data_IF_687862397462
#
_entry.id   IF_687862397462
#
_cell.length_a   1.000
_cell.length_b   1.000
_cell.length_c   1.000
_cell.angle_alpha   90.00
_cell.angle_beta   90.00
_cell.angle_gamma   90.00
#
_symmetry.space_group_name_H-M   'P 1'
#
loop_
_entity.id
_entity.type
_entity.pdbx_description
1 polymer ?
#
# COMPACT_ATOMS: atom_id res chain seq x y z
N UNK A 1 11.00 14.56 -9.08
CA UNK A 1 9.99 14.51 -9.32
C UNK A 1 9.07 15.83 -8.62
N UNK A 2 8.32 16.83 -9.40
CA UNK A 2 7.73 17.96 -8.71
C UNK A 2 6.74 17.69 -7.93
N UNK A 3 6.34 17.52 -6.58
CA UNK A 3 5.38 17.97 -5.90
C UNK A 3 4.63 19.15 -6.03
N UNK A 4 3.33 18.82 -6.31
CA UNK A 4 2.45 20.25 -6.73
C UNK A 4 2.46 20.70 -4.95
N UNK A 5 2.37 22.34 -4.62
CA UNK A 5 2.24 23.20 -3.69
C UNK A 5 1.05 22.57 -2.43
N UNK A 6 0.32 22.51 -3.23
CA UNK A 6 -0.71 22.02 -2.77
C UNK A 6 -1.33 20.57 -2.08
N UNK A 7 -0.79 19.62 -2.57
CA UNK A 7 -0.54 18.36 -2.77
C UNK A 7 0.33 18.74 -0.95
N UNK A 8 1.44 19.20 -1.19
CA UNK A 8 2.59 19.71 -0.34
C UNK A 8 1.66 20.08 1.52
N UNK A 9 0.71 20.90 1.30
CA UNK A 9 -0.10 21.47 2.55
C UNK A 9 -1.05 20.20 2.29
N UNK A 10 -1.34 19.56 1.83
CA UNK A 10 -2.46 18.55 2.34
C UNK A 10 -1.71 17.48 3.05
N UNK A 11 -0.57 17.00 2.75
CA UNK A 11 0.12 16.30 3.24
C UNK A 11 0.83 16.27 4.95
N UNK A 12 0.83 17.61 4.78
CA UNK A 12 1.34 18.07 5.74
C UNK A 12 -0.10 18.26 7.10
N UNK A 13 -1.01 18.72 6.40
CA UNK A 13 -2.29 18.66 7.18
C UNK A 13 -2.92 17.09 8.21
N UNK A 14 -2.52 16.53 7.01
CA UNK A 14 -2.74 14.58 7.10
C UNK A 14 -1.76 14.45 8.40
N UNK A 15 -0.14 15.42 8.26
CA UNK A 15 0.65 14.63 8.84
C UNK A 15 0.52 15.00 10.50
N UNK A 16 -0.34 16.77 10.37
CA UNK A 16 -0.65 17.05 11.61
C UNK A 16 -1.72 16.75 12.49
N UNK A 17 -3.06 16.17 11.96
CA UNK A 17 -4.05 15.58 12.32
C UNK A 17 -4.01 14.12 12.38
N UNK A 18 -3.29 13.39 12.20
CA UNK A 18 -2.90 11.67 12.31
C UNK A 18 -2.49 11.84 14.11
N UNK A 19 -3.78 11.19 15.33
CA UNK A 19 -3.42 10.75 16.30
C UNK A 19 -2.59 9.50 16.59
N UNK A 20 -2.23 9.46 17.59
CA UNK A 20 -1.53 7.81 18.10
C UNK A 20 -2.45 7.14 18.60
N UNK A 21 -2.22 5.69 17.81
CA UNK A 21 -3.14 4.93 18.33
C UNK A 21 -5.06 4.43 17.63
N UNK A 22 -5.18 5.56 16.68
CA UNK A 22 -6.11 5.07 15.49
C UNK A 22 -5.57 4.81 14.06
N UNK A 23 -6.20 3.88 13.51
CA UNK A 23 -5.14 3.60 12.27
C UNK A 23 -5.89 4.67 11.29
N UNK A 24 -4.95 5.05 10.33
CA UNK A 24 -5.44 6.36 9.37
C UNK A 24 -5.50 5.80 8.07
N UNK A 25 -5.68 4.09 7.41
CA UNK A 25 -5.24 3.87 6.56
C UNK A 25 -6.21 4.25 5.28
N UNK A 26 -7.80 4.88 5.57
CA UNK A 26 -8.00 5.27 4.80
C UNK A 26 -7.42 6.74 4.34
N UNK A 27 -7.77 7.60 5.41
CA UNK A 27 -7.53 8.83 5.30
C UNK A 27 -5.96 9.10 4.80
N UNK A 28 -5.19 8.61 5.15
CA UNK A 28 -3.78 8.44 3.92
C UNK A 28 -3.70 8.33 2.62
N UNK A 29 -4.67 7.07 2.29
CA UNK A 29 -4.97 6.70 1.43
C UNK A 29 -5.88 7.56 0.79
N UNK A 30 -6.76 8.03 1.18
CA UNK A 30 -7.86 9.40 0.17
C UNK A 30 -6.77 10.71 0.34
N UNK A 31 -6.11 10.92 0.96
CA UNK A 31 -5.55 11.91 0.98
C UNK A 31 -4.00 12.53 0.27
N UNK A 32 -3.52 10.84 -0.61
CA UNK A 32 -2.62 10.53 -1.95
C UNK A 32 -3.28 10.45 -2.86
N UNK A 33 -4.28 9.60 -2.67
CA UNK A 33 -5.33 9.79 -4.02
C UNK A 33 -5.87 11.24 -4.92
N UNK A 34 -6.62 12.35 -3.65
CA UNK A 34 -6.81 13.45 -3.99
C UNK A 34 -5.87 14.52 -4.23
N UNK A 35 -4.85 14.35 -3.66
CA UNK A 35 -3.35 15.30 -4.08
C UNK A 35 -2.58 14.52 -4.54
N UNK A 36 -1.88 13.54 -4.62
CA UNK A 36 -1.39 12.68 -5.57
C UNK A 36 -1.78 13.00 -7.38
N UNK A 37 -0.09 12.27 -7.56
CA UNK A 37 -0.57 11.97 -9.40
C UNK A 37 -1.31 10.79 -9.54
N UNK A 38 -1.89 9.87 -8.14
CA UNK A 38 -2.73 8.93 -9.29
C UNK A 38 -4.06 9.19 -10.24
N UNK A 39 -4.01 8.31 -11.05
CA UNK A 39 -5.54 8.50 -12.02
C UNK A 39 -6.93 8.36 -10.94
N UNK A 40 -7.55 9.36 -10.99
CA UNK A 40 -8.49 9.64 -10.45
C UNK A 40 -9.82 9.14 -11.40
N UNK A 41 -10.73 8.18 -10.18
CA UNK A 41 -12.31 8.01 -11.28
C UNK A 41 -12.69 7.60 -10.45
N UNK A 42 -13.93 8.76 -10.82
CA UNK A 42 -15.21 9.04 -10.27
C UNK A 42 -16.03 7.24 -10.10
N UNK A 43 -16.76 7.44 -8.92
CA UNK A 43 -18.07 6.08 -8.37
C UNK A 43 -19.03 6.46 -9.45
N UNK A 44 -19.09 5.27 -9.76
CA UNK A 44 -20.92 5.04 -10.73
C UNK A 44 -21.82 4.80 -9.43
N UNK A 45 -22.98 4.74 -9.73
CA UNK A 45 -23.91 4.82 -9.46
C UNK A 45 -23.66 3.52 -8.04
N UNK A 46 -23.17 2.52 -9.11
CA UNK A 46 -23.40 1.08 -8.47
C UNK A 46 -22.29 0.91 -6.94
N UNK A 47 -21.17 1.63 -7.71
CA UNK A 47 -20.34 2.56 -6.45
C UNK A 47 -20.53 3.15 -5.40
N UNK A 48 -21.64 4.06 -5.58
CA UNK A 48 -21.98 4.90 -4.06
C UNK A 48 -22.03 3.95 -2.85
N UNK A 49 -22.81 2.80 -3.04
CA UNK A 49 -23.33 2.12 -1.36
C UNK A 49 -22.04 1.53 -1.15
N UNK A 50 -21.36 1.04 -1.98
CA UNK A 50 -20.33 0.25 -1.51
C UNK A 50 -18.91 1.85 -0.58
N UNK A 51 -19.17 2.39 -1.58
CA UNK A 51 -17.71 3.64 -0.75
C UNK A 51 -18.78 4.34 0.46
N UNK A 52 -20.03 4.89 0.67
CA UNK A 52 -20.69 4.73 1.61
C UNK A 52 -20.36 4.08 2.64
N UNK A 53 -20.56 2.67 2.73
CA UNK A 53 -19.99 1.75 3.56
C UNK A 53 -18.33 1.85 4.18
N UNK A 54 -17.64 1.87 3.29
CA UNK A 54 -16.06 2.08 3.42
C UNK A 54 -15.71 3.24 3.97
N UNK A 55 -16.65 4.48 3.55
CA UNK A 55 -16.45 5.60 4.50
C UNK A 55 -17.33 5.22 6.08
N UNK A 56 -18.04 4.95 6.09
CA UNK A 56 -19.05 4.85 7.63
C UNK A 56 -17.76 4.30 7.84
N UNK A 57 -17.36 3.21 7.59
CA UNK A 57 -16.47 1.90 9.11
C UNK A 57 -15.50 2.62 9.07
N UNK A 58 -14.96 3.92 8.57
CA UNK A 58 -13.53 4.15 8.74
C UNK A 58 -13.33 5.66 9.53
N UNK A 59 -14.51 6.13 9.40
CA UNK A 59 -14.95 7.85 9.91
C UNK A 59 -13.83 8.30 10.65
N UNK A 60 -13.35 7.59 11.31
CA UNK A 60 -12.98 8.46 12.74
C UNK A 60 -11.12 8.17 12.03
N UNK A 61 -11.25 7.55 10.74
CA UNK A 61 -9.18 7.71 9.95
C UNK A 61 -9.47 8.79 9.20
N UNK A 62 -10.47 9.73 9.02
CA UNK A 62 -10.28 10.71 8.03
C UNK A 62 -9.63 12.21 8.60
N UNK A 63 -8.86 12.62 7.85
CA UNK A 63 -8.45 14.01 8.15
C UNK A 63 -8.99 15.15 7.45
N UNK A 64 -10.04 14.81 6.51
CA UNK A 64 -10.49 16.25 5.65
C UNK A 64 -11.73 15.48 5.01
N UNK A 65 -12.81 16.36 4.84
CA UNK A 65 -14.56 15.46 3.86
C UNK A 65 -13.96 14.83 2.84
N UNK A 66 -14.47 13.43 3.07
CA UNK A 66 -14.14 12.28 2.12
C UNK A 66 -15.89 13.02 1.05
N UNK A 67 -15.45 13.47 0.06
CA UNK A 67 -16.64 13.62 -1.06
C UNK A 67 -17.51 14.83 -0.67
N UNK A 68 -16.89 15.80 -1.95
CA UNK A 68 -17.74 16.79 -2.44
C UNK A 68 -18.18 16.76 -4.23
N UNK A 69 -18.57 18.27 -4.61
CA UNK A 69 -18.95 18.05 -5.82
C UNK A 69 -17.68 18.29 -7.02
N UNK A 70 -16.21 18.19 -6.20
CA UNK A 70 -14.77 18.07 -7.21
C UNK A 70 -14.97 16.77 -6.93
N UNK A 71 -14.67 15.76 -5.62
CA UNK A 71 -13.69 14.67 -5.37
C UNK A 71 -13.59 13.37 -6.13
N UNK A 72 -13.28 13.59 -7.35
CA UNK A 72 -13.34 12.01 -8.36
C UNK A 72 -12.87 11.24 -8.35
N UNK A 73 -13.00 10.54 -6.85
CA UNK A 73 -12.07 9.56 -6.62
C UNK A 73 -12.46 8.74 -5.99
N UNK A 74 -13.49 7.91 -6.33
CA UNK A 74 -14.35 6.78 -5.76
C UNK A 74 -14.18 5.59 -6.23
N UNK A 75 -14.10 5.40 -7.32
CA UNK A 75 -13.48 4.01 -7.68
C UNK A 75 -11.88 3.88 -7.63
N UNK A 76 -10.85 4.89 -7.50
CA UNK A 76 -9.53 4.55 -7.52
C UNK A 76 -10.05 4.25 -5.70
N UNK A 77 -10.12 5.05 -4.89
CA UNK A 77 -10.44 4.23 -3.28
C UNK A 77 -10.74 2.89 -3.50
N UNK A 78 -11.70 2.33 -3.71
CA UNK A 78 -12.21 1.43 -3.94
C UNK A 78 -11.74 0.21 -4.65
N UNK A 79 -10.79 0.36 -5.65
CA UNK A 79 -10.03 -0.22 -6.30
C UNK A 79 -8.63 -0.68 -5.29
N UNK A 80 -7.88 0.94 -4.91
CA UNK A 80 -6.52 0.61 -4.00
C UNK A 80 -7.27 -0.11 -2.47
N UNK A 81 -8.27 0.10 -1.85
CA UNK A 81 -9.03 -0.36 -0.60
C UNK A 81 -8.76 -2.17 -0.47
N UNK A 82 -9.76 -2.50 -1.75
CA UNK A 82 -9.84 -4.10 -1.83
C UNK A 82 -8.27 -4.44 -2.42
N UNK A 83 -7.36 -3.55 -2.99
CA UNK A 83 -6.14 -4.14 -3.92
C UNK A 83 -4.93 -4.48 -2.71
N UNK A 84 -5.08 -3.43 -1.48
CA UNK A 84 -3.95 -3.64 -0.44
C UNK A 84 -4.70 -4.49 0.66
N UNK A 85 -5.85 -5.33 0.33
CA UNK A 85 -6.29 -6.35 1.63
C UNK A 85 -5.87 -7.69 0.23
N UNK A 86 -5.22 -8.04 -0.67
CA UNK A 86 -5.20 -9.21 -1.26
C UNK A 86 -6.21 -9.58 -2.35
N UNK A 87 -7.35 -8.50 -2.26
CA UNK A 87 -7.84 -8.84 -3.58
C UNK A 87 -7.07 -9.25 -5.10
N UNK A 88 -8.04 -9.95 -5.39
CA UNK A 88 -7.62 -10.64 -7.48
C UNK A 88 -7.55 -8.72 -8.28
N UNK A 89 -6.70 -8.44 -8.58
CA UNK A 89 -6.43 -7.26 -9.34
C UNK A 89 -8.20 -7.34 -10.53
N UNK A 90 -7.15 -8.83 -11.23
CA UNK A 90 -8.88 -9.50 -11.97
C UNK A 90 -9.97 -8.63 -11.77
N UNK A 91 -10.49 -9.50 -10.59
CA UNK A 91 -11.50 -9.39 -10.00
C UNK A 91 -12.03 -7.85 -9.71
N UNK A 92 -11.37 -6.74 -8.95
CA UNK A 92 -11.45 -5.51 -8.69
C UNK A 92 -11.74 -4.86 -10.17
N UNK A 93 -11.20 -5.25 -10.79
CA UNK A 93 -10.80 -4.56 -12.18
C UNK A 93 -12.14 -4.90 -12.87
N UNK A 94 -12.68 -6.16 -12.94
CA UNK A 94 -13.63 -6.31 -13.25
C UNK A 94 -15.27 -5.61 -13.10
N UNK A 95 -15.21 -6.19 -11.49
CA UNK A 95 -16.10 -5.08 -10.78
C UNK A 95 -16.56 -4.09 -10.93
N UNK A 96 -15.19 -2.88 -11.13
CA UNK A 96 -15.00 -1.68 -11.23
C UNK A 96 -15.05 -1.47 -12.44
N UNK A 97 -14.79 -1.90 -13.37
CA UNK A 97 -14.56 -1.41 -15.16
C UNK A 97 -13.86 -0.39 -15.08
N UNK A 98 -12.57 -0.74 -14.26
CA UNK A 98 -11.19 -0.15 -14.92
C UNK A 98 -10.32 -1.50 -15.40
N UNK A 99 -9.45 -0.54 -16.18
CA UNK A 99 -8.40 -1.85 -16.63
C UNK A 99 -6.94 -2.06 -16.05
N UNK A 100 -6.83 -3.25 -15.79
CA UNK A 100 -5.23 -3.68 -15.28
C UNK A 100 -4.27 -3.14 -15.29
N UNK A 101 -4.46 -2.41 -16.02
CA UNK A 101 -3.19 -1.14 -16.59
C UNK A 101 -3.07 -0.48 -15.76
N UNK A 102 -3.93 0.11 -15.89
CA UNK A 102 -4.33 1.59 -15.43
C UNK A 102 -4.78 1.34 -13.56
N UNK A 103 -5.04 0.30 -13.17
CA UNK A 103 -5.18 -0.30 -11.85
C UNK A 103 -3.86 -0.41 -10.93
N UNK A 104 -2.11 -1.31 -11.59
CA UNK A 104 -1.39 -0.58 -11.35
C UNK A 104 -0.67 0.64 -11.43
N UNK A 105 -0.92 1.38 -12.31
CA UNK A 105 -0.07 2.69 -12.44
C UNK A 105 -0.69 3.46 -11.21
N UNK A 106 -2.28 3.44 -10.71
CA UNK A 106 -2.65 3.91 -9.81
C UNK A 106 -2.13 3.31 -8.41
N UNK A 107 -1.89 2.28 -8.13
CA UNK A 107 -1.35 1.81 -6.77
C UNK A 107 0.01 2.02 -6.67
N UNK A 108 0.82 2.40 -8.00
CA UNK A 108 2.11 2.78 -8.04
C UNK A 108 2.32 4.41 -7.39
N UNK A 109 1.69 5.30 -8.19
CA UNK A 109 1.64 6.50 -7.59
C UNK A 109 0.56 6.82 -6.34
N UNK A 110 -0.09 5.88 -6.23
CA UNK A 110 -0.47 6.13 -4.62
C UNK A 110 0.51 5.83 -3.52
N UNK A 111 1.04 4.51 -3.38
CA UNK A 111 2.13 4.13 -3.16
C UNK A 111 3.05 5.33 -2.64
N UNK A 112 3.59 5.89 -4.10
CA UNK A 112 4.60 7.02 -4.18
C UNK A 112 4.11 8.35 -3.19
N UNK A 113 2.87 8.67 -2.94
CA UNK A 113 2.15 9.55 -2.31
C UNK A 113 2.35 9.33 -1.16
N UNK A 114 1.70 7.99 -0.48
CA UNK A 114 1.87 7.90 0.85
C UNK A 114 3.18 8.16 1.17
N UNK A 115 4.13 7.67 0.39
CA UNK A 115 5.49 7.62 1.13
C UNK A 115 6.32 9.03 1.12
N UNK A 116 5.72 10.32 0.47
CA UNK A 116 5.71 11.27 0.82
C UNK A 116 5.01 12.19 2.39
N UNK A 117 3.98 11.41 2.18
CA UNK A 117 3.51 12.06 3.64
C UNK A 117 4.28 11.54 5.10
N UNK A 118 4.64 9.94 4.42
CA UNK A 118 5.73 9.41 5.84
C UNK A 118 6.43 10.57 5.58
N UNK A 119 7.81 11.00 4.97
CA UNK A 119 8.14 12.16 4.57
C UNK A 119 8.42 12.90 5.42
N UNK A 120 6.72 14.01 5.06
CA UNK A 120 6.06 14.58 5.90
C UNK A 120 6.50 14.70 7.45
N UNK A 121 5.84 13.65 7.36
CA UNK A 121 5.13 13.19 8.98
C UNK A 121 6.36 12.45 9.87
N UNK A 122 7.28 12.24 9.08
CA UNK A 122 8.95 12.88 10.34
C UNK A 122 9.24 13.65 10.94
N UNK A 123 9.24 15.26 9.62
CA UNK A 123 9.74 16.17 9.83
C UNK A 123 8.70 17.28 10.47
N UNK A 124 7.37 16.73 10.96
CA UNK A 124 6.50 17.19 11.66
C UNK A 124 6.31 16.72 13.07
N UNK A 125 7.61 15.95 13.01
CA UNK A 125 7.66 14.25 14.03
C UNK A 125 7.06 13.68 14.90
N UNK A 126 5.93 13.18 13.87
CA UNK A 126 4.84 12.17 13.49
C UNK A 126 5.24 11.05 13.70
N UNK A 127 5.67 10.30 14.49
CA UNK A 127 6.51 8.58 14.18
C UNK A 127 5.63 8.06 14.25
N UNK A 128 4.33 7.54 14.85
CA UNK A 128 2.98 6.77 14.64
C UNK A 128 3.13 6.69 12.81
N UNK A 129 2.54 8.28 12.25
CA UNK A 129 1.59 8.27 11.32
C UNK A 129 2.70 7.98 9.90
N UNK A 130 3.92 8.46 10.43
CA UNK A 130 5.43 8.31 9.63
C UNK A 130 5.49 6.62 9.51
N UNK A 131 4.96 5.74 9.97
CA UNK A 131 5.36 4.44 10.06
C UNK A 131 4.50 3.91 9.62
N UNK A 132 2.95 4.33 9.91
CA UNK A 132 1.97 3.83 9.36
C UNK A 132 1.26 3.80 7.67
N UNK A 133 2.42 5.36 7.42
CA UNK A 133 2.11 5.61 6.14
C UNK A 133 3.19 4.50 5.30
N UNK A 134 4.63 4.52 5.53
CA UNK A 134 5.92 3.22 5.28
C UNK A 134 4.63 2.13 4.64
N UNK A 135 4.26 1.21 6.10
CA UNK A 135 3.23 0.00 5.93
C UNK A 135 2.41 0.14 5.12
N UNK A 136 1.37 1.06 5.16
CA UNK A 136 0.59 0.98 3.89
C UNK A 136 0.87 1.39 2.56
N UNK A 137 1.84 2.09 1.81
CA UNK A 137 2.87 2.44 0.70
C UNK A 137 3.54 0.87 0.27
N UNK A 138 3.68 0.34 1.06
CA UNK A 138 4.33 -0.81 0.72
C UNK A 138 3.11 -2.23 0.39
N UNK A 139 1.55 -1.85 0.86
CA UNK A 139 0.67 -2.79 0.76
C UNK A 139 -0.16 -2.23 -0.28
N UNK A 140 -0.13 -1.16 -0.28
CA UNK A 140 -0.95 -0.43 -1.45
C UNK A 140 -0.05 -1.11 -2.71
N UNK A 141 1.60 -0.29 -2.77
CA UNK A 141 2.08 -0.81 -3.76
C UNK A 141 2.68 -2.08 -4.69
N UNK A 142 2.44 -3.27 -3.44
CA UNK A 142 2.76 -4.54 -3.58
C UNK A 142 0.76 -5.66 -3.65
N UNK A 143 -0.34 -4.98 -3.40
CA UNK A 143 -1.09 -5.07 -3.02
C UNK A 143 -1.51 -6.73 -2.01
N UNK A 144 -0.70 -6.15 -0.90
CA UNK A 144 -0.35 -7.68 0.49
C UNK A 144 -1.02 -6.92 1.42
N UNK A 145 -1.17 -7.60 2.20
CA UNK A 145 -1.67 -7.47 3.90
C UNK A 145 -0.11 -7.28 4.80
N UNK A 146 -0.76 -6.95 5.81
CA UNK A 146 0.17 -6.35 6.92
C UNK A 146 1.51 -7.55 6.69
N UNK A 147 0.71 -8.83 7.21
CA UNK A 147 1.83 -9.77 7.54
C UNK A 147 2.87 -10.03 6.57
N UNK A 148 2.76 -9.36 5.23
CA UNK A 148 3.79 -9.78 4.09
C UNK A 148 4.66 -8.16 3.71
N UNK A 149 4.51 -7.56 4.06
CA UNK A 149 4.87 -6.20 4.42
C UNK A 149 6.68 -6.13 4.22
N UNK A 150 7.24 -7.01 5.14
CA UNK A 150 8.25 -7.48 5.16
C UNK A 150 8.93 -8.18 4.04
N UNK A 151 8.07 -9.14 3.63
CA UNK A 151 8.75 -10.07 2.24
C UNK A 151 8.37 -9.28 1.02
N UNK A 152 7.53 -8.46 0.61
CA UNK A 152 6.76 -8.01 -0.20
C UNK A 152 7.85 -6.53 -0.87
N UNK A 153 8.66 -5.97 0.27
CA UNK A 153 9.53 -5.30 -0.37
C UNK A 153 10.55 -5.81 -0.95
N UNK A 154 11.31 -6.92 -1.14
CA UNK A 154 12.27 -7.89 -1.43
C UNK A 154 12.02 -7.61 -3.10
N UNK A 155 13.08 -7.03 -3.75
CA UNK A 155 12.94 -7.71 -5.74
C UNK A 155 12.81 -9.23 -5.61
N UNK A 156 12.21 -9.32 -7.03
CA UNK A 156 11.66 -10.49 -7.25
C UNK A 156 10.62 -11.22 -6.49
N UNK A 157 9.90 -10.68 -5.21
CA UNK A 157 8.92 -11.21 -4.64
C UNK A 157 8.20 -10.64 -4.35
N UNK A 158 7.19 -10.84 -5.45
CA UNK A 158 5.22 -10.14 -5.66
C UNK A 158 4.47 -10.77 -4.57
N UNK A 159 3.75 -10.30 -4.50
CA UNK A 159 2.49 -10.92 -3.86
C UNK A 159 2.38 -12.60 -3.60
N UNK A 160 2.22 -13.68 -4.87
CA UNK A 160 2.51 -14.83 -4.87
C UNK A 160 3.32 -15.71 -4.21
N UNK A 161 4.49 -14.86 -4.00
CA UNK A 161 5.95 -15.58 -3.36
C UNK A 161 5.90 -15.17 -2.15
N UNK A 162 5.68 -13.73 -2.02
CA UNK A 162 5.38 -13.60 -0.20
C UNK A 162 4.42 -14.41 0.10
N UNK A 163 3.41 -14.69 -0.05
CA UNK A 163 1.87 -15.88 0.36
C UNK A 163 3.00 -17.20 0.33
N UNK A 164 3.43 -17.57 -1.12
CA UNK A 164 3.70 -18.56 -0.36
C UNK A 164 5.14 -19.08 0.47
N UNK A 165 5.68 -17.84 0.68
CA UNK A 165 6.95 -17.68 1.77
C UNK A 165 6.21 -18.36 3.16
N UNK A 166 5.48 -17.00 3.57
CA UNK A 166 4.60 -17.06 4.64
C UNK A 166 3.90 -18.01 5.33
N UNK A 167 2.97 -18.82 4.09
CA UNK A 167 2.35 -20.20 4.10
C UNK A 167 3.44 -21.34 4.71
N UNK A 168 4.72 -21.36 4.17
CA UNK A 168 5.79 -22.06 4.39
C UNK A 168 6.28 -22.06 5.73
N UNK A 169 5.94 -21.07 6.62
CA UNK A 169 6.59 -21.06 7.61
C UNK A 169 7.87 -19.55 7.73
N UNK A 170 8.21 -18.73 6.06
CA UNK A 170 9.12 -18.08 6.21
C UNK A 170 8.90 -16.39 5.92
N UNK A 171 7.87 -15.75 7.02
CA UNK A 171 7.37 -14.26 7.07
C UNK A 171 8.35 -13.58 7.10
N UNK A 172 9.28 -13.73 7.43
CA UNK A 172 10.26 -12.32 7.81
C UNK A 172 11.40 -12.47 6.45
N UNK A 173 11.88 -11.45 6.58
CA UNK A 173 13.18 -11.08 5.60
C UNK A 173 14.19 -12.25 6.94
N UNK A 174 14.29 -12.27 8.06
CA UNK A 174 15.36 -13.09 9.07
C UNK A 174 15.12 -14.58 8.69
N UNK A 175 13.52 -14.85 8.70
CA UNK A 175 13.52 -16.04 8.40
C UNK A 175 14.04 -17.11 6.75
N UNK A 176 14.32 -16.66 5.87
CA UNK A 176 14.65 -16.37 4.71
C UNK A 176 16.30 -16.99 4.53
N UNK A 177 17.30 -16.36 5.74
CA UNK A 177 18.07 -16.87 6.38
C UNK A 177 18.89 -18.15 6.36
N UNK A 178 17.61 -18.87 7.07
CA UNK A 178 17.96 -20.55 7.52
C UNK A 178 17.57 -21.12 6.04
N UNK A 179 17.20 -20.69 4.87
CA UNK A 179 17.68 -21.16 3.52
C UNK A 179 18.46 -21.44 3.14
N UNK A 180 18.53 -22.37 2.12
CA UNK A 180 19.62 -22.13 1.24
C UNK A 180 18.85 -21.30 -0.41
N UNK A 181 19.74 -20.91 -1.43
CA UNK A 181 19.24 -20.33 -2.64
C UNK A 181 18.47 -21.73 -3.17
N UNK A 182 19.07 -22.74 -3.15
CA UNK A 182 17.99 -24.13 -3.70
C UNK A 182 17.18 -24.13 -2.75
N UNK A 183 17.03 -24.33 -1.68
CA UNK A 183 16.15 -24.39 -0.14
C UNK A 183 14.61 -23.27 -0.68
N UNK A 184 15.30 -21.54 -0.75
CA UNK A 184 14.41 -20.92 -1.34
C UNK A 184 13.55 -20.87 -2.97
N UNK A 185 13.89 -21.69 -3.57
CA UNK A 185 13.69 -21.96 -5.26
C UNK A 185 13.01 -23.20 -5.30
N UNK A 186 12.69 -24.09 -4.01
CA UNK A 186 11.78 -25.11 -4.30
C UNK A 186 10.68 -24.59 -3.53
N UNK A 187 10.31 -23.57 -2.74
CA UNK A 187 9.48 -22.80 -2.06
C UNK A 187 8.59 -22.26 -2.99
N UNK A 188 9.30 -21.02 -3.50
CA UNK A 188 9.26 -20.30 -4.88
C UNK A 188 9.91 -20.49 -5.94
N UNK A 189 9.36 -20.99 -7.11
CA UNK A 189 9.74 -21.12 -8.66
C UNK A 189 10.35 -20.06 -8.66
N UNK A 190 11.64 -19.69 -8.35
CA UNK A 190 12.83 -18.59 -8.90
C UNK A 190 13.57 -18.99 -9.07
N UNK A 191 14.73 -19.07 -10.74
CA UNK A 191 16.28 -19.33 -10.79
C UNK A 191 16.76 -19.35 -9.71
N UNK A 192 17.62 -20.22 -9.55
CA UNK A 192 18.65 -20.08 -8.32
C UNK A 192 19.81 -18.72 -7.77
N UNK A 193 19.95 -18.03 -9.26
CA UNK A 193 20.62 -16.87 -9.36
C UNK A 193 19.69 -15.39 -8.28
N UNK A 194 17.79 -15.76 -8.53
CA UNK A 194 17.06 -14.54 -8.14
C UNK A 194 16.68 -14.95 -6.60
N UNK A 195 17.29 -16.30 -6.31
CA UNK A 195 16.81 -16.73 -5.04
C UNK A 195 18.42 -16.34 -4.15
N UNK A 196 19.27 -16.08 -4.46
CA UNK A 196 20.34 -15.90 -4.07
C UNK A 196 20.25 -14.20 -3.53
N UNK A 197 20.24 -13.59 -5.19
CA UNK A 197 19.44 -12.35 -4.72
C UNK A 197 18.58 -11.84 -3.72
N UNK A 198 17.61 -12.58 -3.52
CA UNK A 198 16.73 -12.46 -2.65
C UNK A 198 17.19 -13.11 -1.24
N UNK A 199 18.01 -13.88 -1.04
CA UNK A 199 18.93 -13.63 0.40
C UNK A 199 19.35 -12.90 0.40
N UNK A 200 20.52 -12.09 -0.21
CA UNK A 200 21.25 -11.05 -0.55
C UNK A 200 20.38 -9.67 0.29
N UNK A 201 19.53 -9.28 -0.28
CA UNK A 201 18.73 -8.49 0.01
C UNK A 201 18.04 -8.56 1.32
N UNK A 202 17.62 -10.23 1.70
CA UNK A 202 17.24 -10.12 3.08
C UNK A 202 18.36 -10.02 4.49
N UNK A 203 19.47 -10.54 3.87
CA UNK A 203 20.56 -10.28 4.66
C UNK A 203 20.85 -8.38 5.24
N UNK A 204 20.51 -7.57 4.47
CA UNK A 204 20.58 -5.94 4.40
C UNK A 204 19.70 -5.38 5.09
N UNK A 205 18.75 -6.18 5.35
CA UNK A 205 17.65 -5.51 6.08
C UNK A 205 17.52 -5.95 7.68
N UNK A 206 17.43 -5.13 8.25
CA UNK A 206 17.53 -5.38 10.38
C UNK A 206 16.39 -6.40 10.62
N UNK A 207 17.15 -7.32 11.12
CA UNK A 207 15.90 -8.33 11.85
C UNK A 207 14.59 -7.42 12.66
N UNK A 208 13.79 -7.62 11.53
CA UNK A 208 12.44 -7.25 11.74
C UNK A 208 12.44 -6.21 12.02
N UNK A 209 11.38 -4.99 11.25
CA UNK A 209 10.04 -4.74 11.62
C UNK A 209 9.12 -5.64 11.29
N UNK A 210 8.98 -6.45 12.38
CA UNK A 210 7.34 -7.05 12.50
C UNK A 210 6.29 -6.02 13.32
#
# INVERSE_FOLDING_TARGET
MYMEPSAALAFQRAARAGTSGAGHELGLLYAAVTHGNAWKISARKADMAPLGELITANTDEIFEEIGGEEDDVGRTMLALWHWKDEEGMSGIADRLGVEQGTMRGMAQEAARAIRHIAAVSRLERNATLAREAEELAVRVEHGVRHELIGLAGLRHVGRAHARRLHGAGYGTPASLLALSAKGLAKIIPVGEKRAAEILEQARGLPAGRG
#
